data_IF_188812408424
#
_entry.id   IF_188812408424
#
_cell.length_a   1.000
_cell.length_b   1.000
_cell.length_c   1.000
_cell.angle_alpha   90.00
_cell.angle_beta   90.00
_cell.angle_gamma   90.00
#
_symmetry.space_group_name_H-M   'P 1'
#
loop_
_entity.id
_entity.type
_entity.pdbx_description
1 polymer ?
#
# COMPACT_ATOMS: atom_id res chain seq x y z
N UNK A 1 2.68 0.32 -22.34
CA UNK A 1 1.16 -1.20 -22.23
C UNK A 1 1.47 -1.82 -21.30
N UNK A 2 0.23 -1.97 -20.13
CA UNK A 2 0.52 -2.55 -19.08
C UNK A 2 0.61 -4.36 -19.52
N UNK A 3 1.56 -4.73 -18.90
CA UNK A 3 1.68 -6.50 -19.22
C UNK A 3 0.57 -7.01 -19.53
N UNK A 4 -0.18 -7.95 -19.68
CA UNK A 4 -1.21 -8.99 -20.03
C UNK A 4 -1.05 -9.34 -18.66
N UNK A 5 -0.13 -9.60 -18.39
CA UNK A 5 0.25 -10.48 -16.64
C UNK A 5 0.25 -9.87 -15.93
N UNK A 6 0.32 -8.56 -15.95
CA UNK A 6 0.05 -7.74 -14.74
C UNK A 6 -1.62 -7.35 -14.47
N UNK A 7 -1.99 -7.10 -15.74
CA UNK A 7 -3.45 -7.23 -15.13
C UNK A 7 -4.31 -8.23 -14.69
N UNK A 8 -4.06 -9.31 -15.62
CA UNK A 8 -4.36 -10.74 -14.36
C UNK A 8 -3.73 -11.10 -13.16
N UNK A 9 -2.70 -10.92 -12.64
CA UNK A 9 -2.13 -10.71 -11.54
C UNK A 9 -3.14 -9.82 -10.69
N UNK A 10 -3.49 -8.92 -10.75
CA UNK A 10 -4.17 -7.56 -10.35
C UNK A 10 -5.39 -8.40 -9.89
N UNK A 11 -5.96 -9.03 -11.08
CA UNK A 11 -7.42 -9.68 -11.31
C UNK A 11 -7.95 -10.84 -10.46
N UNK A 12 -6.71 -11.31 -10.25
CA UNK A 12 -6.42 -12.56 -9.57
C UNK A 12 -6.51 -12.35 -8.05
N UNK A 13 -5.38 -11.27 -8.11
CA UNK A 13 -5.71 -11.25 -6.27
C UNK A 13 -6.61 -10.67 -5.94
N UNK A 14 -6.81 -9.92 -6.39
CA UNK A 14 -8.35 -8.95 -6.31
C UNK A 14 -9.57 -9.89 -5.80
N UNK A 15 -9.86 -10.77 -6.68
CA UNK A 15 -10.73 -11.91 -6.42
C UNK A 15 -10.58 -13.00 -5.09
N UNK A 16 -9.31 -13.39 -4.83
CA UNK A 16 -8.70 -13.93 -3.90
C UNK A 16 -9.01 -12.99 -2.39
N UNK A 17 -8.35 -11.72 -2.68
CA UNK A 17 -8.89 -11.04 -1.59
C UNK A 17 -9.83 -10.91 -1.25
N UNK A 18 -11.17 -11.11 -2.20
CA UNK A 18 -12.65 -10.74 -1.98
C UNK A 18 -12.92 -12.16 -1.14
N UNK A 19 -12.29 -12.82 -2.03
CA UNK A 19 -12.70 -14.69 -1.13
C UNK A 19 -12.20 -15.04 0.36
N UNK A 20 -11.25 -14.43 0.31
CA UNK A 20 -10.63 -14.19 1.96
C UNK A 20 -11.50 -13.26 3.15
N UNK A 21 -11.49 -12.19 2.24
CA UNK A 21 -12.77 -11.26 3.44
C UNK A 21 -14.18 -12.03 3.63
N UNK A 22 -14.37 -12.64 3.05
CA UNK A 22 -16.09 -13.42 3.08
C UNK A 22 -15.45 -15.04 4.05
N UNK A 23 -14.48 -15.71 3.48
CA UNK A 23 -14.12 -16.54 3.96
C UNK A 23 -13.99 -16.64 5.69
N UNK A 24 -12.80 -15.86 5.54
CA UNK A 24 -12.22 -15.61 7.10
C UNK A 24 -13.53 -15.44 8.00
N UNK A 25 -14.02 -14.34 8.15
CA UNK A 25 -15.30 -14.28 9.43
C UNK A 25 -16.03 -15.81 9.32
N UNK A 26 -16.64 -16.23 8.50
CA UNK A 26 -17.26 -17.73 8.34
C UNK A 26 -16.27 -18.63 9.07
N UNK A 27 -15.07 -18.79 8.54
CA UNK A 27 -14.62 -19.36 9.61
C UNK A 27 -14.33 -19.03 11.11
N UNK A 28 -14.19 -17.76 11.31
CA UNK A 28 -14.40 -17.39 12.73
C UNK A 28 -15.72 -17.38 13.79
N UNK A 29 -16.76 -17.59 13.03
CA UNK A 29 -18.22 -18.31 12.99
C UNK A 29 -18.17 -19.54 13.83
N UNK A 30 -17.77 -20.75 13.17
CA UNK A 30 -17.05 -22.08 13.20
C UNK A 30 -16.31 -22.20 14.92
N UNK A 31 -15.38 -21.20 15.12
CA UNK A 31 -14.48 -21.35 16.15
C UNK A 31 -15.02 -20.24 16.53
N UNK A 32 -15.53 -20.67 17.80
CA UNK A 32 -16.52 -19.64 18.94
C UNK A 32 -15.61 -18.66 19.45
N UNK A 33 -14.58 -18.45 19.65
CA UNK A 33 -14.00 -17.93 20.86
C UNK A 33 -12.98 -16.40 20.41
N UNK A 34 -13.07 -15.71 19.12
CA UNK A 34 -12.29 -14.91 18.41
C UNK A 34 -12.40 -13.43 17.40
N UNK A 35 -13.85 -13.39 17.60
CA UNK A 35 -14.60 -11.82 17.06
C UNK A 35 -13.46 -10.84 16.83
N UNK A 36 -12.69 -11.09 18.03
CA UNK A 36 -11.85 -9.57 18.60
C UNK A 36 -10.61 -9.53 18.12
N UNK A 37 -9.92 -10.75 18.09
CA UNK A 37 -8.85 -10.88 17.64
C UNK A 37 -8.62 -10.67 16.08
N UNK A 38 -9.38 -10.71 15.86
CA UNK A 38 -9.72 -11.11 14.09
C UNK A 38 -9.44 -9.62 13.28
N UNK A 39 -9.97 -8.26 14.25
CA UNK A 39 -10.32 -6.97 13.56
C UNK A 39 -9.30 -6.52 13.15
N UNK A 40 -8.30 -6.36 13.01
CA UNK A 40 -6.83 -6.28 12.17
C UNK A 40 -7.10 -6.96 11.16
N UNK A 41 -6.41 -8.38 10.95
CA UNK A 41 -6.58 -9.13 10.33
C UNK A 41 -7.90 -8.69 8.84
N UNK A 42 -8.71 -8.76 9.45
CA UNK A 42 -10.13 -8.11 8.26
C UNK A 42 -10.17 -6.80 7.95
N UNK A 43 -9.38 -6.23 8.55
CA UNK A 43 -9.62 -4.69 8.36
C UNK A 43 -7.91 -4.58 7.07
N UNK A 44 -7.03 -5.05 7.22
CA UNK A 44 -5.56 -5.26 6.67
C UNK A 44 -6.45 -5.95 5.04
N UNK A 45 -7.02 -6.93 5.69
CA UNK A 45 -7.26 -7.88 4.16
C UNK A 45 -8.60 -6.94 3.66
N UNK A 46 -9.29 -6.00 3.68
CA UNK A 46 -10.26 -5.23 3.23
C UNK A 46 -9.51 -4.27 2.87
N UNK A 47 -8.41 -3.57 3.37
CA UNK A 47 -7.66 -2.64 2.39
C UNK A 47 -6.82 -3.02 1.39
N UNK A 48 -6.35 -4.35 1.66
CA UNK A 48 -5.70 -5.12 0.30
C UNK A 48 -7.09 -4.99 -0.62
N UNK A 49 -8.08 -5.49 -0.65
CA UNK A 49 -9.08 -5.95 -1.30
C UNK A 49 -9.39 -4.66 -2.57
N UNK A 50 -9.55 -3.27 -1.53
CA UNK A 50 -9.87 -2.27 -2.05
C UNK A 50 -8.23 -1.58 -3.02
N UNK A 51 -7.35 -2.34 -2.56
CA UNK A 51 -5.79 -1.80 -2.89
C UNK A 51 -5.48 -2.61 -4.42
N UNK A 52 -6.06 -4.02 -4.55
CA UNK A 52 -6.03 -4.49 -5.50
C UNK A 52 -6.91 -4.59 -6.49
N UNK A 53 -8.27 -3.61 -6.16
CA UNK A 53 -9.08 -3.18 -6.84
C UNK A 53 -8.97 -2.44 -7.94
N UNK A 54 -8.15 -1.17 -7.09
CA UNK A 54 -8.09 0.08 -7.76
C UNK A 54 -6.80 -0.26 -8.17
N UNK A 55 -5.95 -1.20 -8.24
CA UNK A 55 -5.11 -1.41 -9.37
C UNK A 55 -5.17 -2.40 -10.86
N UNK A 56 -6.12 -3.16 -10.18
CA UNK A 56 -7.07 -3.80 -11.50
C UNK A 56 -7.47 -2.89 -12.21
N UNK A 57 -8.27 -1.65 -11.84
CA UNK A 57 -9.49 -0.52 -12.52
C UNK A 57 -8.37 0.22 -13.11
N UNK A 58 -7.12 0.64 -12.33
CA UNK A 58 -6.16 1.27 -13.69
C UNK A 58 -5.54 0.42 -14.20
N UNK A 59 -5.30 -1.25 -14.09
CA UNK A 59 -4.69 -1.52 -15.60
C UNK A 59 -6.07 -1.23 -16.84
N UNK A 60 -6.91 -2.01 -16.37
CA UNK A 60 -8.44 -2.09 -17.10
C UNK A 60 -8.52 -0.97 -17.84
N UNK A 61 -8.63 0.28 -17.22
CA UNK A 61 -9.18 1.87 -17.55
C UNK A 61 -7.86 1.97 -18.90
N UNK A 62 -6.45 1.97 -18.44
CA UNK A 62 -5.16 2.40 -19.23
C UNK A 62 -6.02 1.80 -20.98
N UNK A 63 -5.90 -0.26 -20.67
CA UNK A 63 -6.24 -0.59 -21.66
C UNK A 63 -7.36 -0.28 -22.69
N UNK A 64 -8.71 -0.12 -21.97
CA UNK A 64 -10.01 0.59 -22.66
C UNK A 64 -9.68 2.44 -23.34
N UNK A 65 -9.23 3.04 -22.61
CA UNK A 65 -9.37 4.59 -23.21
C UNK A 65 -7.82 5.01 -23.49
N UNK A 66 -6.86 3.96 -23.81
CA UNK A 66 -5.57 4.31 -24.50
C UNK A 66 -5.13 5.56 -24.07
N UNK A 67 -4.29 5.20 -22.61
CA UNK A 67 -3.47 5.91 -22.15
C UNK A 67 -4.10 7.74 -22.06
N UNK A 68 -5.03 8.12 -21.82
CA UNK A 68 -5.27 9.13 -21.87
C UNK A 68 -5.49 9.58 -20.43
N UNK A 69 -5.10 10.73 -19.40
CA UNK A 69 -4.98 11.06 -18.33
C UNK A 69 -5.55 10.17 -17.44
N UNK A 70 -5.42 8.94 -16.72
CA UNK A 70 -5.45 8.72 -15.86
C UNK A 70 -4.66 8.46 -14.31
N UNK A 71 -4.45 9.89 -14.38
CA UNK A 71 -3.66 10.23 -13.12
C UNK A 71 -4.09 10.32 -11.88
N UNK A 72 -4.85 10.29 -11.74
CA UNK A 72 -5.86 10.60 -10.42
C UNK A 72 -6.41 9.12 -9.69
N UNK A 73 -6.57 8.46 -10.71
CA UNK A 73 -6.99 6.66 -10.43
C UNK A 73 -5.19 6.05 -9.93
N UNK A 74 -4.58 6.53 -10.66
CA UNK A 74 -2.46 6.06 -10.39
C UNK A 74 -2.25 6.79 -9.04
N UNK A 75 -2.57 7.90 -9.15
CA UNK A 75 -2.06 8.82 -8.11
C UNK A 75 -2.86 8.25 -7.14
N UNK A 76 -4.04 7.85 -6.69
CA UNK A 76 -5.27 7.79 -5.76
C UNK A 76 -3.91 5.97 -5.36
N UNK A 77 -4.48 5.40 -6.30
CA UNK A 77 -3.79 3.65 -6.37
C UNK A 77 -2.43 3.62 -5.28
N UNK A 78 -1.53 4.67 -6.11
CA UNK A 78 -0.20 4.89 -5.06
C UNK A 78 -0.04 5.63 -3.46
N UNK A 79 -1.31 6.22 -3.70
CA UNK A 79 -1.38 6.95 -2.10
C UNK A 79 -1.45 5.38 -1.18
N UNK A 80 -2.73 4.93 -1.79
CA UNK A 80 -3.20 4.00 -0.96
C UNK A 80 -2.04 3.03 -0.36
N UNK A 81 -1.45 2.39 -1.36
CA UNK A 81 -0.55 1.46 -1.83
C UNK A 81 0.90 1.96 -0.47
N UNK A 82 1.20 3.45 -0.47
CA UNK A 82 2.17 3.75 -0.05
C UNK A 82 2.16 3.98 1.71
N UNK A 83 0.76 4.84 1.73
CA UNK A 83 0.59 5.02 3.08
C UNK A 83 -0.01 4.12 3.56
N UNK A 84 -0.82 3.15 3.12
CA UNK A 84 -1.56 2.30 3.98
C UNK A 84 -1.18 0.91 4.00
N UNK A 85 -1.62 0.35 2.36
CA UNK A 85 -1.75 -1.46 2.32
C UNK A 85 -0.11 -1.33 2.88
N UNK A 86 1.02 -0.88 2.67
CA UNK A 86 2.25 -1.45 2.49
C UNK A 86 2.65 -1.25 3.67
N UNK A 87 2.61 0.07 4.53
CA UNK A 87 3.22 0.31 5.71
C UNK A 87 2.07 -0.68 6.95
N UNK A 88 1.09 -1.20 6.99
CA UNK A 88 0.69 -2.00 7.73
C UNK A 88 0.33 -2.86 7.50
N UNK A 89 1.32 -3.96 6.46
CA UNK A 89 1.19 -5.15 5.98
C UNK A 89 2.12 -5.84 6.58
N UNK A 90 1.62 -6.43 8.09
CA UNK A 90 2.63 -6.88 8.98
C UNK A 90 2.26 -8.54 9.19
N UNK A 91 1.92 -9.05 7.89
CA UNK A 91 1.83 -10.64 8.22
C UNK A 91 2.66 -11.73 6.78
N UNK A 92 2.86 -12.69 7.12
CA UNK A 92 3.86 -13.06 6.21
C UNK A 92 3.04 -13.26 4.95
N UNK A 93 2.04 -13.73 4.62
CA UNK A 93 1.07 -13.96 3.46
C UNK A 93 0.95 -12.56 2.33
N UNK A 94 0.43 -11.48 3.41
CA UNK A 94 0.29 -9.96 2.36
C UNK A 94 1.22 -9.11 2.35
N UNK A 95 2.54 -9.58 3.35
CA UNK A 95 4.01 -8.37 2.63
C UNK A 95 4.24 -9.41 1.53
N UNK A 96 4.51 -10.64 1.63
CA UNK A 96 4.98 -11.31 0.10
C UNK A 96 4.36 -10.13 -0.82
N UNK A 97 3.16 -10.05 -0.88
CA UNK A 97 2.33 -9.83 -2.23
C UNK A 97 2.55 -8.31 -2.15
N UNK A 98 3.04 -7.98 -1.00
CA UNK A 98 3.34 -6.54 -1.18
C UNK A 98 4.50 -6.00 -1.54
N UNK A 99 5.45 -6.92 -1.03
CA UNK A 99 6.70 -7.06 -1.68
C UNK A 99 6.99 -7.59 -3.27
N UNK A 100 5.89 -8.42 -3.83
CA UNK A 100 6.15 -8.38 -5.25
C UNK A 100 5.23 -7.15 -6.10
N UNK A 101 4.56 -6.24 -5.52
CA UNK A 101 4.29 -5.58 -6.24
C UNK A 101 4.74 -4.10 -6.16
N UNK A 102 5.71 -3.64 -5.15
CA UNK A 102 6.81 -3.12 -5.55
C UNK A 102 8.05 -3.22 -6.55
N UNK A 103 8.35 -4.56 -6.60
CA UNK A 103 8.73 -5.46 -7.90
C UNK A 103 8.28 -5.29 -8.75
N UNK A 104 6.77 -5.16 -9.49
CA UNK A 104 6.03 -5.31 -10.78
C UNK A 104 5.70 -4.17 -11.18
N UNK A 105 6.02 -3.03 -9.79
CA UNK A 105 5.29 -1.26 -10.80
C UNK A 105 6.24 -0.75 -9.85
N UNK A 106 6.70 0.70 -10.61
CA UNK A 106 7.10 2.10 -9.40
C UNK A 106 5.37 2.49 -8.92
N UNK A 107 5.97 3.05 -7.78
CA UNK A 107 4.98 3.52 -7.08
C UNK A 107 5.74 5.15 -6.73
N UNK A 108 4.45 6.02 -6.75
CA UNK A 108 5.38 7.41 -6.61
C UNK A 108 4.82 7.47 -5.19
N UNK A 109 5.60 7.30 -4.05
CA UNK A 109 5.72 7.60 -2.84
C UNK A 109 5.35 9.40 -2.70
N UNK A 110 4.36 9.52 -2.40
CA UNK A 110 4.51 11.21 -1.36
C UNK A 110 5.61 12.08 -0.95
N UNK A 111 5.70 12.92 -0.54
CA UNK A 111 6.72 13.82 0.33
C UNK A 111 6.95 12.95 1.25
N UNK A 112 8.55 12.49 2.15
CA UNK A 112 8.28 11.92 3.21
C UNK A 112 7.22 12.64 4.32
N UNK A 113 7.38 13.74 4.66
CA UNK A 113 6.66 14.53 5.66
C UNK A 113 5.47 14.13 5.57
N UNK A 114 4.71 14.55 4.36
CA UNK A 114 3.55 14.16 3.72
C UNK A 114 2.78 12.78 3.79
N UNK A 115 3.59 11.82 3.31
CA UNK A 115 3.62 10.20 3.42
C UNK A 115 3.03 9.68 5.04
N UNK A 116 4.56 10.29 5.87
CA UNK A 116 4.49 10.18 7.15
C UNK A 116 3.05 10.71 8.09
N UNK A 117 2.60 11.97 7.63
CA UNK A 117 1.65 12.78 8.45
C UNK A 117 0.12 12.04 7.95
N UNK A 118 0.04 12.03 6.55
CA UNK A 118 -0.81 10.32 6.57
C UNK A 118 -1.01 9.66 6.90
N UNK A 119 0.08 8.80 7.16
CA UNK A 119 -0.14 7.46 8.42
C UNK A 119 -0.06 8.07 9.66
N UNK A 120 0.64 8.83 10.01
CA UNK A 120 -0.06 9.13 11.53
C UNK A 120 -1.52 9.80 11.74
N UNK A 121 -1.96 10.63 10.28
CA UNK A 121 -3.11 10.73 10.63
C UNK A 121 -4.36 9.73 10.72
N UNK A 122 -4.01 8.66 9.63
CA UNK A 122 -4.72 7.22 9.45
C UNK A 122 -4.50 6.68 10.61
N UNK A 123 -3.34 6.45 11.91
CA UNK A 123 -3.46 5.66 12.69
C UNK A 123 -4.01 6.45 13.99
N UNK A 124 -3.81 7.62 14.29
CA UNK A 124 -4.70 8.69 14.73
C UNK A 124 -6.01 8.34 14.68
N UNK A 125 -7.09 8.11 13.42
CA UNK A 125 -8.51 7.59 12.98
C UNK A 125 -8.78 6.51 13.49
N UNK A 126 -8.03 5.59 13.26
CA UNK A 126 -7.44 3.82 13.85
C UNK A 126 -7.55 3.63 15.31
N UNK A 127 -6.90 4.42 15.91
CA UNK A 127 -7.08 4.37 17.57
C UNK A 127 -7.97 4.92 18.02
N UNK A 128 -8.46 6.29 17.38
CA UNK A 128 -9.57 6.83 17.80
C UNK A 128 -10.97 5.70 17.79
N UNK A 129 -10.85 5.24 16.55
CA UNK A 129 -12.33 4.04 16.63
C UNK A 129 -11.92 3.20 17.78
N UNK A 130 -10.99 2.72 17.69
CA UNK A 130 -10.62 1.34 18.79
C UNK A 130 -10.63 1.82 19.98
N UNK A 131 -10.78 3.28 20.82
CA UNK A 131 -11.07 3.59 21.97
C UNK A 131 -13.31 4.20 22.27
N UNK A 132 -13.50 4.64 20.64
CA UNK A 132 -14.80 4.88 20.87
C UNK A 132 -15.54 3.47 20.89
N UNK A 133 -14.90 2.62 20.05
CA UNK A 133 -15.65 0.75 20.79
C UNK A 133 -15.38 0.17 22.05
N UNK A 134 -13.91 0.83 22.02
CA UNK A 134 -14.09 0.31 24.07
C UNK A 134 -14.88 1.11 24.87
N UNK A 135 -14.88 2.35 24.62
CA UNK A 135 -16.02 3.56 25.21
C UNK A 135 -17.63 2.92 25.27
N UNK A 136 -18.18 2.27 24.07
CA UNK A 136 -19.56 1.83 24.00
C UNK A 136 -19.50 0.32 24.52
N UNK A 137 -18.63 -0.61 24.70
CA UNK A 137 -18.75 -1.73 25.04
C UNK A 137 -17.98 -2.67 25.99
N UNK A 138 -17.15 -1.32 26.64
CA UNK A 138 -16.69 -1.99 27.90
C UNK A 138 -15.13 -3.00 27.70
N UNK A 139 -15.18 -3.34 26.48
CA UNK A 139 -14.51 -4.63 25.83
C UNK A 139 -13.19 -3.94 24.89
N UNK A 140 -11.69 -4.42 25.14
CA UNK A 140 -10.83 -3.86 24.08
C UNK A 140 -10.90 -4.87 23.02
N UNK A 141 -11.21 -4.35 22.15
CA UNK A 141 -10.93 -4.88 20.59
C UNK A 141 -9.81 -6.15 20.58
N UNK A 142 -8.82 -5.77 21.11
CA UNK A 142 -7.55 -6.94 21.13
C UNK A 142 -6.98 -6.91 23.15
N UNK A 143 -7.59 -8.25 23.52
CA UNK A 143 -7.21 -8.70 24.85
C UNK A 143 -6.09 -8.34 25.45
N UNK A 144 -4.81 -8.19 24.65
CA UNK A 144 -3.39 -7.62 25.51
C UNK A 144 -3.80 -5.93 25.50
N UNK A 145 -4.20 -5.15 24.81
CA UNK A 145 -4.62 -3.67 25.44
C UNK A 145 -5.29 -3.62 27.13
N UNK A 146 -6.46 -4.52 27.42
CA UNK A 146 -6.92 -4.75 28.50
C UNK A 146 -5.78 -5.39 29.76
N UNK A 147 -4.89 -5.22 29.82
CA UNK A 147 -3.58 -5.41 30.22
C UNK A 147 -2.61 -4.46 30.57
N UNK A 148 -2.53 -3.58 29.67
CA UNK A 148 -1.71 -2.73 29.49
C UNK A 148 -2.36 -1.34 30.10
N UNK A 149 -1.29 -0.47 31.14
CA UNK A 149 -1.29 0.44 31.96
C UNK A 149 -1.84 1.98 30.53
N UNK A 150 -2.42 2.93 31.23
CA UNK A 150 -2.51 4.32 30.01
C UNK A 150 -1.17 4.35 29.48
N UNK A 151 0.04 4.57 30.23
CA UNK A 151 1.03 4.58 29.88
C UNK A 151 1.80 3.87 29.24
N UNK A 152 1.49 2.43 29.50
CA UNK A 152 1.70 0.97 28.74
C UNK A 152 1.28 1.17 26.97
N UNK A 153 -0.14 1.71 26.83
CA UNK A 153 -0.94 1.88 26.08
C UNK A 153 -0.61 2.92 24.83
N UNK A 154 -0.23 4.44 25.45
CA UNK A 154 0.62 4.79 25.02
C UNK A 154 1.97 4.67 24.11
N UNK A 155 2.65 3.56 24.91
CA UNK A 155 4.19 3.33 24.45
C UNK A 155 3.45 2.31 23.80
N UNK A 156 2.90 1.53 23.50
CA UNK A 156 2.18 0.60 22.71
C UNK A 156 1.66 0.95 21.19
N UNK A 157 1.39 1.98 21.07
CA UNK A 157 0.35 2.72 20.08
C UNK A 157 1.86 3.89 19.25
N UNK A 158 2.76 4.48 20.16
CA UNK A 158 3.70 4.91 19.78
C UNK A 158 4.86 4.26 18.87
N UNK A 159 5.39 3.08 19.77
CA UNK A 159 6.11 2.10 18.94
C UNK A 159 5.19 1.45 17.22
N UNK A 160 4.23 0.98 17.65
CA UNK A 160 3.73 0.57 16.36
C UNK A 160 3.68 1.63 15.10
N UNK A 161 3.66 2.70 15.64
CA UNK A 161 3.40 4.00 14.80
C UNK A 161 4.92 3.72 14.14
N UNK A 162 5.82 3.68 14.67
CA UNK A 162 7.34 3.62 14.39
C UNK A 162 7.67 2.68 13.62
N UNK A 163 6.96 1.58 14.14
CA UNK A 163 7.50 0.54 13.23
C UNK A 163 6.32 0.56 11.66
N UNK A 164 5.71 0.90 11.68
CA UNK A 164 5.05 1.29 10.79
C UNK A 164 5.59 2.24 9.48
N UNK A 165 6.36 3.31 10.47
CA UNK A 165 7.03 4.47 9.77
C UNK A 165 8.33 4.01 9.06
N UNK A 166 8.87 3.23 9.99
CA UNK A 166 10.24 2.29 9.35
C UNK A 166 10.01 1.57 8.04
N UNK A 167 8.54 0.88 7.88
CA UNK A 167 8.07 0.07 7.40
C UNK A 167 7.57 1.17 5.49
N UNK A 168 7.11 1.85 5.74
CA UNK A 168 6.90 3.24 4.77
C UNK A 168 8.22 3.43 4.46
N UNK A 169 9.21 3.68 5.55
CA UNK A 169 10.88 4.35 4.60
C UNK A 169 11.69 2.92 4.11
N UNK A 170 11.26 2.13 4.35
CA UNK A 170 11.85 0.71 3.50
C UNK A 170 11.04 0.23 2.52
N UNK A 171 9.87 0.73 2.51
CA UNK A 171 9.22 0.62 1.09
C UNK A 171 9.86 1.80 -0.02
N UNK A 172 9.74 3.17 0.80
CA UNK A 172 10.49 4.10 -0.39
C UNK A 172 11.64 3.70 -0.50
N UNK A 173 12.27 3.45 0.19
CA UNK A 173 13.76 2.84 0.03
C UNK A 173 13.87 1.64 -1.30
N UNK A 174 13.18 0.84 -1.17
CA UNK A 174 13.41 -0.49 -2.01
C UNK A 174 12.81 -0.32 -3.10
N UNK A 175 11.70 0.79 -3.72
CA UNK A 175 11.34 1.44 -4.86
C UNK A 175 12.11 2.21 -5.73
N UNK A 176 12.67 2.91 -4.67
CA UNK A 176 13.90 4.16 -5.21
C UNK A 176 14.98 2.99 -5.72
N UNK A 177 15.52 1.91 -5.09
CA UNK A 177 16.46 0.82 -5.10
C UNK A 177 16.16 0.08 -6.54
N UNK A 178 15.28 0.06 -7.15
CA UNK A 178 14.28 -1.13 -8.11
C UNK A 178 14.28 0.14 -8.90
N UNK A 179 13.71 0.98 -9.35
CA UNK A 179 13.16 1.96 -10.35
C UNK A 179 13.97 3.09 -10.38
N UNK A 180 14.65 3.69 -9.75
CA UNK A 180 15.53 4.78 -9.69
C UNK A 180 15.08 5.74 -9.24
N UNK A 181 15.06 7.29 -9.11
CA UNK A 181 14.70 8.35 -9.02
C UNK A 181 14.16 8.69 -10.00
N UNK A 182 12.50 8.77 -9.68
CA UNK A 182 11.58 9.37 -10.97
C UNK A 182 11.22 10.59 -10.71
N UNK A 183 11.77 11.50 -9.39
CA UNK A 183 11.95 12.52 -9.72
C UNK A 183 13.03 13.38 -10.58
N UNK A 184 14.04 12.85 -10.93
CA UNK A 184 15.42 13.24 -11.45
C UNK A 184 15.41 13.14 -13.06
N UNK A 185 14.50 12.23 -13.81
CA UNK A 185 14.56 12.14 -15.27
C UNK A 185 13.98 13.00 -16.06
N UNK A 186 12.90 14.05 -15.39
CA UNK A 186 12.28 15.13 -16.22
C UNK A 186 13.03 16.68 -16.77
N UNK A 187 13.70 16.71 -15.60
CA UNK A 187 14.81 18.13 -16.41
C UNK A 187 15.75 17.57 -16.77
N UNK A 188 16.31 16.48 -16.84
CA UNK A 188 17.82 16.22 -16.94
C UNK A 188 18.26 15.20 -18.12
N UNK A 189 16.94 14.63 -18.12
CA UNK A 189 16.95 14.43 -20.05
C UNK A 189 16.92 15.78 -21.02
N UNK A 190 15.88 16.54 -20.72
CA UNK A 190 15.98 17.52 -21.63
C UNK A 190 16.93 18.33 -21.86
N UNK A 191 17.62 18.70 -20.62
CA UNK A 191 18.51 19.37 -20.58
C UNK A 191 20.00 18.81 -21.79
N UNK A 192 20.50 17.50 -21.42
CA UNK A 192 21.26 16.66 -21.91
C UNK A 192 21.10 16.46 -23.58
N UNK A 193 19.59 16.65 -23.84
CA UNK A 193 18.95 16.46 -25.49
C UNK A 193 19.38 17.88 -26.04
N UNK A 194 19.55 18.60 -25.42
CA UNK A 194 19.62 20.47 -26.09
C UNK A 194 21.47 20.69 -26.05
N UNK A 195 22.03 19.85 -25.37
CA UNK A 195 23.38 20.31 -25.29
C UNK A 195 24.11 19.28 -26.22
N UNK A 196 23.71 18.49 -27.08
CA UNK A 196 24.73 17.33 -27.50
C UNK A 196 24.62 17.04 -28.95
N UNK A 197 25.48 17.53 -30.18
CA UNK A 197 24.82 17.38 -31.49
C UNK A 197 25.40 15.72 -31.80
N UNK A 198 25.86 15.06 -30.90
CA UNK A 198 26.28 13.75 -31.77
C UNK A 198 25.86 12.95 -30.21
N UNK A 199 24.61 11.98 -30.45
CA UNK A 199 24.57 10.93 -29.40
C UNK A 199 23.74 9.60 -30.06
N UNK A 200 24.42 8.31 -30.13
CA UNK A 200 23.93 7.56 -30.98
C UNK A 200 23.04 6.99 -30.21
N UNK A 201 22.32 5.63 -31.13
CA UNK A 201 20.82 5.68 -30.47
C UNK A 201 20.91 4.26 -29.48
N UNK A 202 22.19 4.18 -28.92
CA UNK A 202 22.15 2.73 -27.87
C UNK A 202 22.20 2.31 -26.85
N UNK A 203 21.65 3.57 -25.77
CA UNK A 203 21.66 3.19 -24.34
C UNK A 203 19.90 3.71 -23.66
N UNK A 204 19.26 3.24 -24.40
CA UNK A 204 17.82 3.29 -23.41
C UNK A 204 17.50 1.95 -23.15
N UNK A 205 17.56 1.81 -21.63
CA UNK A 205 17.25 0.74 -20.83
C UNK A 205 15.32 0.49 -20.91
N UNK A 206 14.62 -0.45 -21.41
CA UNK A 206 13.39 -0.67 -21.99
C UNK A 206 12.47 -0.27 -21.07
N UNK A 207 12.74 -0.25 -19.72
CA UNK A 207 11.93 0.82 -18.86
C UNK A 207 11.39 1.86 -19.12
N UNK A 208 12.41 2.99 -20.06
CA UNK A 208 11.86 4.25 -20.41
C UNK A 208 11.04 4.41 -21.41
N UNK A 209 10.65 3.32 -22.48
CA UNK A 209 9.82 3.15 -23.56
C UNK A 209 8.20 3.01 -23.08
N UNK A 210 7.58 2.99 -21.74
CA UNK A 210 6.56 2.40 -21.41
C UNK A 210 5.86 3.31 -20.44
N UNK A 211 6.50 4.81 -20.84
CA UNK A 211 5.35 5.83 -20.13
C UNK A 211 5.10 6.56 -21.71
#
# INVERSE_FOLDING_TARGET
MTRTSTCAYHFILWNWYIFLNVYIPQLGTIFQDGAQTKYLTLFNLLLQAVFFGVACLDDVLKRIKGRKDIKFITAFRDLLFTTLAFPICTHSFILLFSLIEIILRPHHYPSRKTGLTLLAVSSVGYISRILWLHSKTGQWVYPMLARLSPVGLTAFFFLSYISAASIYLLGERLNHWKWGDARELHPNLCRRKAESPTFPHTTCSPAFLFY
#
